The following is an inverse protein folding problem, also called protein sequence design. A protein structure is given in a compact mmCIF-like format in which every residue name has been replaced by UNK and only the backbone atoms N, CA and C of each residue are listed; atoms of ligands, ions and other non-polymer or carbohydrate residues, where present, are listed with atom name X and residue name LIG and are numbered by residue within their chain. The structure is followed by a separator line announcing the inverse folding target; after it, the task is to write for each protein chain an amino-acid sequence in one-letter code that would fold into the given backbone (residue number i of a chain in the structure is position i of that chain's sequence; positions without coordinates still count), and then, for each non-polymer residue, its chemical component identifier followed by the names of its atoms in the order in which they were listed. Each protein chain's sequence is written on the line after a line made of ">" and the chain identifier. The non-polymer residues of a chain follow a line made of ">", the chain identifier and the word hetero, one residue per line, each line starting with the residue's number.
data_IF_949886327175
#
_entry.id   IF_949886327175
#
_cell.length_a   1.000
_cell.length_b   1.000
_cell.length_c   1.000
_cell.angle_alpha   90.00
_cell.angle_beta   90.00
_cell.angle_gamma   90.00
#
_symmetry.space_group_name_H-M   'P 1'
#
loop_
_entity.id
_entity.type
_entity.pdbx_description
1 polymer ?
#
# COMPACT_ATOMS: atom_id res chain seq x y z
N UNK A 1 41.84 -39.35 -15.46
CA UNK A 1 41.43 -38.05 -14.64
C UNK A 1 39.67 -37.44 -14.44
N UNK A 2 39.29 -38.32 -13.08
CA UNK A 2 38.37 -38.16 -12.80
C UNK A 2 37.78 -36.89 -12.25
N UNK A 3 37.05 -36.67 -13.09
CA UNK A 3 36.32 -35.01 -12.75
C UNK A 3 35.55 -35.12 -11.46
N UNK A 4 35.95 -34.91 -10.23
CA UNK A 4 35.45 -34.90 -9.18
C UNK A 4 34.20 -34.09 -9.49
N UNK A 5 32.85 -34.11 -9.34
CA UNK A 5 32.02 -33.13 -9.52
C UNK A 5 31.88 -32.53 -8.17
N UNK A 6 31.98 -31.51 -7.77
CA UNK A 6 31.72 -31.14 -6.59
C UNK A 6 30.43 -30.48 -6.76
N UNK A 7 29.64 -31.87 -5.46
CA UNK A 7 28.10 -31.59 -5.05
C UNK A 7 28.38 -30.02 -4.08
N UNK A 8 27.94 -28.96 -4.59
CA UNK A 8 27.76 -28.00 -4.04
C UNK A 8 27.15 -28.11 -3.11
N UNK A 9 27.39 -27.88 -1.72
CA UNK A 9 26.75 -27.91 -0.41
C UNK A 9 25.62 -26.81 -0.37
N UNK A 10 24.70 -27.35 -0.50
CA UNK A 10 23.62 -25.87 -0.38
C UNK A 10 23.71 -25.10 0.62
N UNK A 11 24.33 -23.93 0.21
CA UNK A 11 23.72 -22.93 1.07
C UNK A 11 22.36 -21.98 0.49
N UNK A 12 21.90 -23.34 1.67
CA UNK A 12 20.28 -22.91 2.07
C UNK A 12 19.83 -21.76 2.63
N UNK A 13 20.19 -20.70 1.28
CA UNK A 13 19.44 -19.32 1.15
C UNK A 13 17.69 -19.29 1.59
N UNK A 14 17.82 -18.86 2.85
CA UNK A 14 16.21 -18.81 2.92
C UNK A 14 15.40 -18.12 1.67
N UNK A 15 14.38 -18.49 1.23
CA UNK A 15 13.40 -17.73 0.18
C UNK A 15 12.45 -16.99 0.80
N UNK A 16 12.90 -15.96 0.96
CA UNK A 16 12.37 -15.11 1.62
C UNK A 16 11.05 -14.69 1.11
N UNK A 17 10.49 -15.13 -0.23
CA UNK A 17 9.15 -14.94 -0.62
C UNK A 17 8.30 -16.13 0.35
N UNK A 18 9.34 -17.40 -0.01
CA UNK A 18 8.05 -17.88 1.22
C UNK A 18 7.85 -18.01 2.52
N UNK A 19 9.38 -17.39 3.26
CA UNK A 19 9.14 -16.99 4.27
C UNK A 19 7.75 -15.87 4.69
N UNK A 20 7.69 -14.86 3.77
CA UNK A 20 7.09 -13.67 3.44
C UNK A 20 5.28 -14.40 3.24
N UNK A 21 5.06 -15.38 2.49
CA UNK A 21 3.93 -15.94 1.95
C UNK A 21 2.87 -16.20 3.64
N UNK A 22 3.99 -17.14 4.07
CA UNK A 22 3.68 -18.19 5.14
C UNK A 22 3.47 -16.86 6.68
N UNK A 23 3.70 -15.78 6.59
CA UNK A 23 3.58 -14.87 7.55
C UNK A 23 2.40 -13.68 6.77
N UNK A 24 1.81 -13.50 6.04
CA UNK A 24 0.59 -13.01 5.41
C UNK A 24 -0.31 -14.05 5.20
N UNK A 25 -0.27 -14.91 5.05
CA UNK A 25 -1.14 -16.00 4.78
C UNK A 25 -1.35 -17.30 5.58
N UNK A 26 0.00 -17.07 6.55
CA UNK A 26 -0.59 -18.02 7.73
C UNK A 26 0.25 -19.27 7.06
N UNK A 27 0.44 -20.29 7.71
CA UNK A 27 1.12 -21.99 7.54
C UNK A 27 0.30 -22.64 8.13
N UNK A 28 -0.05 -24.06 8.13
CA UNK A 28 -0.32 -24.74 9.04
C UNK A 28 -0.90 -24.90 10.22
N UNK A 29 -2.63 -24.09 10.03
CA UNK A 29 -3.17 -23.10 11.17
C UNK A 29 -2.86 -21.94 12.16
N UNK A 30 -1.67 -21.52 11.77
CA UNK A 30 -1.76 -20.15 11.93
C UNK A 30 -2.22 -19.03 11.71
N UNK A 31 -3.19 -18.11 12.52
CA UNK A 31 -3.17 -16.98 12.13
C UNK A 31 -3.02 -16.07 10.98
N UNK A 32 -3.51 -15.89 9.81
CA UNK A 32 -3.05 -14.39 8.83
C UNK A 32 -2.62 -13.53 9.39
N UNK A 33 -1.55 -12.91 9.24
CA UNK A 33 -1.57 -11.55 9.42
C UNK A 33 -1.29 -10.64 8.44
N UNK A 34 -2.26 -11.37 7.67
CA UNK A 34 -2.82 -10.14 6.40
C UNK A 34 -3.99 -9.34 7.16
N UNK A 35 -4.43 -7.95 5.98
CA UNK A 35 -5.50 -7.66 5.95
C UNK A 35 -5.92 -6.93 4.57
N UNK A 36 -7.15 -6.96 4.32
CA UNK A 36 -7.79 -6.31 2.95
C UNK A 36 -7.35 -5.35 2.59
N UNK A 37 -6.50 -4.78 1.89
CA UNK A 37 -6.96 -3.26 0.98
C UNK A 37 -6.73 -2.91 -0.21
N UNK A 38 -7.37 -1.87 -1.00
CA UNK A 38 -7.80 -1.35 -2.26
C UNK A 38 -6.51 -0.76 -2.68
N UNK A 39 -5.69 -1.36 -3.52
CA UNK A 39 -4.75 -1.09 -4.46
C UNK A 39 -5.35 0.08 -5.19
N UNK A 40 -5.23 1.59 -5.61
CA UNK A 40 -5.92 2.68 -6.63
C UNK A 40 -4.60 3.08 -7.63
N UNK A 41 -5.00 2.23 -8.36
CA UNK A 41 -3.61 2.56 -9.75
C UNK A 41 -4.08 3.75 -10.57
N UNK A 42 -3.15 4.64 -11.28
CA UNK A 42 -3.15 5.69 -11.93
C UNK A 42 -3.27 5.17 -13.26
N UNK A 43 -4.41 5.40 -13.62
CA UNK A 43 -5.09 5.09 -14.83
C UNK A 43 -3.83 6.29 -16.23
N UNK A 44 -3.50 5.14 -17.02
CA UNK A 44 -2.08 6.12 -18.13
C UNK A 44 -2.66 5.47 -19.33
N UNK A 45 -2.72 6.37 -20.23
CA UNK A 45 -3.07 6.17 -22.07
C UNK A 45 -1.33 5.96 -22.05
N UNK A 46 -1.47 5.37 -23.83
CA UNK A 46 -0.36 5.17 -24.49
C UNK A 46 0.89 5.68 -24.41
N UNK A 47 0.98 6.75 -24.29
CA UNK A 47 1.80 8.00 -23.60
C UNK A 47 2.23 8.22 -22.13
N UNK A 48 2.37 7.46 -21.71
CA UNK A 48 2.41 7.26 -20.09
C UNK A 48 1.70 8.60 -19.07
N UNK A 49 0.64 9.39 -19.93
CA UNK A 49 0.10 10.35 -19.26
C UNK A 49 -1.19 9.52 -18.74
N UNK A 50 -1.54 10.93 -17.24
CA UNK A 50 -2.42 10.39 -16.53
C UNK A 50 -3.71 10.41 -17.45
N UNK A 51 -4.95 9.76 -17.54
CA UNK A 51 -6.19 9.88 -17.95
C UNK A 51 -6.64 10.99 -17.13
N UNK A 52 -7.11 11.97 -17.51
CA UNK A 52 -8.18 13.23 -16.52
C UNK A 52 -9.78 12.44 -16.64
N UNK A 53 -10.35 12.53 -15.96
CA UNK A 53 -11.54 12.45 -15.88
C UNK A 53 -12.76 13.84 -16.65
N UNK A 54 -13.80 12.75 -17.52
CA UNK A 54 -14.56 13.77 -17.57
C UNK A 54 -15.18 15.04 -17.05
N UNK A 55 -15.31 14.52 -15.61
CA UNK A 55 -16.00 15.87 -14.90
C UNK A 55 -15.06 17.16 -14.74
N UNK A 56 -13.61 16.64 -15.17
CA UNK A 56 -12.56 18.01 -14.90
C UNK A 56 -12.83 18.86 -16.12
N UNK A 57 -13.24 20.19 -14.89
CA UNK A 57 -13.37 21.84 -15.99
C UNK A 57 -12.28 21.69 -17.17
N UNK A 58 -12.42 22.33 -17.91
CA UNK A 58 -11.56 22.51 -18.80
C UNK A 58 -10.71 24.32 -18.24
N UNK A 59 -11.63 24.98 -17.79
CA UNK A 59 -10.96 26.23 -17.82
C UNK A 59 -10.01 26.06 -16.45
N UNK A 60 -10.85 25.57 -15.00
CA UNK A 60 -10.46 25.79 -13.67
C UNK A 60 -9.43 24.48 -13.08
N UNK A 61 -9.30 23.73 -14.43
CA UNK A 61 -8.58 22.50 -13.91
C UNK A 61 -9.18 21.49 -12.66
N UNK A 62 -10.64 21.61 -12.35
CA UNK A 62 -10.98 21.47 -10.85
C UNK A 62 -11.65 20.05 -11.52
N UNK A 63 -11.83 18.82 -10.44
CA UNK A 63 -12.64 18.34 -10.67
C UNK A 63 -13.68 18.01 -9.88
N UNK A 64 -15.21 17.59 -10.09
CA UNK A 64 -16.46 17.42 -8.99
C UNK A 64 -16.48 16.58 -7.81
N UNK A 65 -16.93 17.16 -6.82
CA UNK A 65 -16.69 17.08 -5.37
C UNK A 65 -16.81 14.75 -5.71
N UNK A 66 -16.45 14.47 -4.64
CA UNK A 66 -16.31 13.10 -4.49
C UNK A 66 -17.68 12.63 -4.38
N UNK A 67 -18.82 13.37 -3.78
CA UNK A 67 -20.23 12.87 -4.28
C UNK A 67 -20.82 13.13 -5.35
N UNK A 68 -20.46 13.56 -6.17
CA UNK A 68 -20.68 14.33 -7.59
C UNK A 68 -20.40 13.33 -8.60
N UNK A 69 -19.08 12.98 -8.81
CA UNK A 69 -18.19 11.92 -9.72
C UNK A 69 -17.84 10.56 -8.94
N UNK A 70 -18.66 9.43 -9.43
CA UNK A 70 -18.30 8.39 -8.70
C UNK A 70 -16.56 7.77 -9.33
N UNK A 71 -16.27 8.18 -10.35
CA UNK A 71 -14.93 7.88 -11.24
C UNK A 71 -13.91 8.35 -10.41
N UNK A 72 -13.34 9.77 -10.60
CA UNK A 72 -12.18 10.50 -10.28
C UNK A 72 -12.63 10.45 -8.37
N UNK A 73 -13.43 10.68 -8.19
CA UNK A 73 -14.49 11.09 -6.24
C UNK A 73 -13.19 12.49 -6.16
N UNK A 74 -13.16 13.52 -7.18
CA UNK A 74 -12.80 14.80 -6.33
C UNK A 74 -11.14 14.91 -7.06
N UNK A 75 -10.33 13.69 -7.47
CA UNK A 75 -9.05 13.44 -7.73
C UNK A 75 -8.52 13.89 -9.07
N UNK A 76 -9.79 14.00 -9.95
CA UNK A 76 -9.36 14.58 -11.63
C UNK A 76 -9.02 13.80 -12.50
N UNK A 77 -8.16 12.52 -11.67
CA UNK A 77 -7.81 11.17 -12.40
C UNK A 77 -8.67 10.27 -12.45
N UNK A 78 -8.69 9.12 -13.05
CA UNK A 78 -9.36 7.88 -13.55
C UNK A 78 -8.47 6.81 -13.00
N UNK A 79 -9.39 6.40 -12.14
CA UNK A 79 -8.55 5.31 -11.19
C UNK A 79 -8.86 3.47 -11.88
N UNK A 80 -7.61 2.78 -11.65
CA UNK A 80 -8.00 1.07 -11.87
C UNK A 80 -8.18 0.42 -10.33
N UNK A 81 -8.86 0.26 -9.54
CA UNK A 81 -9.03 -0.43 -8.28
C UNK A 81 -8.79 -1.93 -8.23
N UNK A 82 -7.80 -2.30 -7.75
CA UNK A 82 -7.58 -3.65 -7.31
C UNK A 82 -7.80 -4.07 -5.63
N UNK A 83 -8.05 -5.38 -5.27
CA UNK A 83 -7.94 -5.83 -3.84
C UNK A 83 -6.38 -6.60 -3.76
N UNK A 84 -5.70 -6.21 -2.81
CA UNK A 84 -4.54 -6.67 -2.32
C UNK A 84 -4.40 -7.37 -0.63
N UNK A 85 -4.07 -8.18 -0.46
CA UNK A 85 -3.60 -8.60 0.79
C UNK A 85 -2.23 -8.42 1.31
N UNK A 86 -2.05 -7.40 2.12
CA UNK A 86 -0.91 -6.90 2.78
C UNK A 86 -0.60 -7.29 4.59
N UNK A 87 0.57 -7.01 4.88
CA UNK A 87 1.15 -6.70 5.81
C UNK A 87 1.07 -5.47 6.16
N UNK A 88 0.71 -4.60 7.31
CA UNK A 88 0.78 -3.05 7.55
C UNK A 88 1.30 -3.10 8.94
N UNK A 89 2.60 -1.88 9.44
CA UNK A 89 2.82 -1.71 10.23
C UNK A 89 2.69 0.01 10.20
N UNK A 90 2.85 0.45 12.06
CA UNK A 90 2.92 1.73 12.03
C UNK A 90 4.43 2.11 12.80
N UNK A 91 4.90 3.24 12.01
CA UNK A 91 6.70 3.39 11.90
C UNK A 91 6.85 4.72 12.77
N UNK A 92 6.98 5.02 13.68
CA UNK A 92 7.16 6.59 14.20
C UNK A 92 6.38 6.90 15.64
N UNK A 93 5.83 5.38 16.19
CA UNK A 93 4.80 5.61 17.40
C UNK A 93 5.84 4.18 18.25
N UNK A 94 6.48 5.44 19.16
CA UNK A 94 7.09 4.35 20.11
C UNK A 94 6.23 4.25 21.30
N UNK A 95 4.79 3.85 20.90
CA UNK A 95 4.05 3.52 21.87
C UNK A 95 2.68 3.38 21.39
N UNK A 96 2.62 3.56 20.08
CA UNK A 96 1.19 3.03 19.50
C UNK A 96 -0.05 4.19 19.75
N UNK A 97 -1.39 3.65 19.29
CA UNK A 97 -2.00 5.20 19.09
C UNK A 97 -2.31 5.99 20.10
N UNK A 98 -1.82 5.73 21.98
CA UNK A 98 -1.88 6.66 22.51
C UNK A 98 -0.82 7.51 22.34
N UNK A 99 0.16 7.25 21.47
CA UNK A 99 1.55 8.58 20.93
C UNK A 99 1.20 9.66 20.66
N UNK A 100 -0.45 9.09 19.34
CA UNK A 100 -0.73 10.24 18.35
C UNK A 100 -1.30 11.64 19.03
N UNK A 101 -1.88 11.24 20.32
CA UNK A 101 -2.24 12.59 21.04
C UNK A 101 -1.74 12.95 21.94
N UNK A 102 0.36 12.72 21.59
CA UNK A 102 0.90 13.65 22.55
C UNK A 102 1.31 14.73 21.66
N UNK A 103 1.24 16.05 22.56
CA UNK A 103 1.17 17.38 22.33
C UNK A 103 2.75 17.61 21.72
N UNK A 104 2.57 17.75 20.23
CA UNK A 104 4.31 17.81 19.76
C UNK A 104 4.45 19.49 19.96
N UNK A 105 5.79 19.77 19.87
CA UNK A 105 6.24 21.21 20.45
C UNK A 105 6.22 22.29 19.37
N UNK A 106 6.25 23.32 19.97
CA UNK A 106 5.88 24.27 18.02
C UNK A 106 7.34 23.88 17.60
N UNK A 107 7.48 24.03 15.60
CA UNK A 107 8.70 23.85 15.16
C UNK A 107 8.79 22.02 14.75
N UNK A 108 8.50 21.09 15.82
CA UNK A 108 8.23 20.02 15.13
C UNK A 108 6.85 19.39 14.29
N UNK A 109 7.33 18.74 13.17
CA UNK A 109 6.36 18.24 12.29
C UNK A 109 6.63 16.76 12.45
N UNK A 110 5.31 16.54 13.25
CA UNK A 110 5.14 14.98 13.03
C UNK A 110 4.68 13.84 12.04
N UNK A 111 5.25 13.19 11.33
CA UNK A 111 5.32 12.55 10.63
C UNK A 111 4.86 11.03 10.79
N UNK A 112 3.96 10.73 11.13
CA UNK A 112 3.18 9.52 11.59
C UNK A 112 3.36 8.73 9.79
N UNK A 113 4.03 7.55 9.56
CA UNK A 113 3.96 6.29 8.79
C UNK A 113 3.22 5.81 8.81
N UNK A 114 2.70 4.99 8.08
CA UNK A 114 2.65 3.56 7.92
C UNK A 114 3.22 3.15 6.63
N UNK A 115 3.87 1.86 7.23
CA UNK A 115 4.35 0.87 6.53
C UNK A 115 3.46 -0.16 5.96
N UNK A 116 3.43 -0.30 4.35
CA UNK A 116 2.76 -1.34 4.00
C UNK A 116 3.78 -2.49 3.00
N UNK A 117 3.65 -3.57 3.54
CA UNK A 117 4.63 -4.79 2.96
C UNK A 117 3.77 -5.68 1.68
N UNK A 118 4.02 -5.18 0.27
CA UNK A 118 3.58 -5.71 -0.75
C UNK A 118 4.29 -6.88 -0.77
N UNK A 119 3.31 -7.92 -1.56
CA UNK A 119 4.30 -8.97 -2.53
C UNK A 119 4.97 -8.70 -3.78
N UNK A 120 5.88 -9.11 -4.31
CA UNK A 120 6.94 -8.86 -5.41
C UNK A 120 6.44 -8.80 -6.50
N UNK A 121 5.26 -9.55 -6.65
CA UNK A 121 4.47 -9.21 -8.08
C UNK A 121 3.48 -8.09 -8.20
N UNK A 122 3.71 -7.05 -7.11
CA UNK A 122 2.47 -5.97 -6.63
C UNK A 122 3.11 -5.08 -8.09
N UNK A 123 2.72 -4.25 -8.60
CA UNK A 123 3.47 -3.17 -9.48
C UNK A 123 2.66 -1.97 -8.73
N UNK A 124 3.40 -1.50 -7.97
CA UNK A 124 2.97 0.49 -7.52
C UNK A 124 4.23 1.11 -7.85
N UNK A 125 3.58 2.60 -7.84
CA UNK A 125 4.11 3.73 -8.35
C UNK A 125 3.72 4.70 -7.16
N UNK A 126 4.33 5.25 -6.86
CA UNK A 126 4.41 7.14 -6.32
C UNK A 126 3.31 7.63 -6.42
N UNK A 127 2.40 7.87 -7.54
CA UNK A 127 1.24 8.16 -7.98
C UNK A 127 -0.05 7.05 -7.52
N UNK A 128 0.30 6.34 -7.38
CA UNK A 128 -0.57 5.37 -6.80
C UNK A 128 -1.22 5.48 -5.12
N UNK A 129 -2.41 4.64 -5.10
CA UNK A 129 -3.16 5.36 -3.72
C UNK A 129 -3.38 3.78 -2.77
N UNK A 130 -3.10 3.56 -1.36
CA UNK A 130 -3.49 1.99 -0.82
C UNK A 130 -3.95 2.66 -0.39
N UNK A 131 -6.14 2.03 0.27
CA UNK A 131 -7.00 2.84 0.95
C UNK A 131 -7.39 1.49 1.44
N UNK A 132 -7.44 1.43 3.10
CA UNK A 132 -7.89 0.85 4.09
C UNK A 132 -9.36 1.16 3.82
N UNK A 133 -10.18 -0.31 3.64
CA UNK A 133 -11.19 -0.86 3.97
C UNK A 133 -11.86 -0.15 5.62
N UNK A 134 -13.15 0.02 5.80
CA UNK A 134 -13.42 -0.12 6.95
C UNK A 134 -14.15 -1.17 7.59
N UNK A 135 -13.50 -1.86 8.45
CA UNK A 135 -13.51 -3.00 9.35
C UNK A 135 -14.84 -3.01 10.38
N UNK A 136 -15.54 -4.29 10.39
CA UNK A 136 -16.72 -4.24 11.86
C UNK A 136 -15.99 -4.97 12.75
N UNK A 137 -17.01 -4.76 14.39
CA UNK A 137 -16.62 -4.59 15.46
C UNK A 137 -15.60 -6.61 15.29
N UNK A 138 -15.95 -7.52 14.58
CA UNK A 138 -15.46 -8.95 14.14
C UNK A 138 -14.11 -8.68 13.37
N UNK A 139 -13.69 -7.24 13.10
CA UNK A 139 -12.56 -7.55 12.27
C UNK A 139 -12.86 -7.72 10.70
N UNK A 140 -14.31 -8.02 10.12
CA UNK A 140 -14.24 -8.50 8.47
C UNK A 140 -14.50 -7.19 8.18
N UNK A 141 -14.23 -7.22 6.77
CA UNK A 141 -14.81 -5.67 5.76
C UNK A 141 -16.37 -5.61 5.43
N UNK A 142 -16.57 -4.18 5.83
CA UNK A 142 -17.80 -4.11 5.81
C UNK A 142 -18.23 -3.68 4.49
N UNK A 143 -19.66 -4.56 4.11
CA UNK A 143 -20.22 -4.86 2.89
C UNK A 143 -21.44 -3.93 3.11
N UNK A 144 -21.65 -2.74 1.95
CA UNK A 144 -21.14 -2.53 0.73
C UNK A 144 -19.46 -1.59 1.54
N UNK A 145 -18.82 -1.92 0.72
CA UNK A 145 -17.12 -1.29 0.81
C UNK A 145 -16.90 0.16 1.32
N UNK A 146 -16.87 0.34 2.68
CA UNK A 146 -16.86 1.60 2.67
C UNK A 146 -14.63 1.64 2.87
N UNK A 147 -14.61 3.11 2.52
CA UNK A 147 -13.26 3.39 2.84
C UNK A 147 -13.23 3.94 3.85
N UNK A 148 -12.04 3.41 4.50
CA UNK A 148 -11.89 4.45 5.72
C UNK A 148 -10.52 5.21 6.08
N UNK A 149 -9.17 5.20 5.02
CA UNK A 149 -8.07 6.00 5.46
C UNK A 149 -7.32 5.45 3.92
N UNK A 150 -7.01 6.85 3.17
CA UNK A 150 -6.01 6.66 1.76
C UNK A 150 -4.71 7.28 2.25
N UNK A 151 -3.50 6.42 1.73
CA UNK A 151 -2.28 6.02 1.71
C UNK A 151 -1.73 6.59 0.96
N UNK A 152 -0.99 7.67 0.74
CA UNK A 152 -0.27 8.18 -0.53
C UNK A 152 1.36 7.17 -0.26
N UNK A 153 1.65 6.74 -0.93
CA UNK A 153 2.54 6.15 -1.32
C UNK A 153 4.02 7.40 -1.27
N UNK A 154 5.41 7.64 -0.09
CA UNK A 154 6.03 8.47 -0.17
C UNK A 154 7.53 7.57 -0.74
N UNK A 155 7.46 6.58 -0.07
CA UNK A 155 8.47 5.90 -0.18
C UNK A 155 8.75 4.08 -0.68
N UNK A 156 9.31 4.05 -1.93
CA UNK A 156 8.87 2.51 -2.33
C UNK A 156 10.07 1.90 -2.31
N UNK A 157 10.46 0.76 -1.68
CA UNK A 157 11.64 -0.03 -1.32
C UNK A 157 11.42 -1.80 -2.26
N UNK A 158 12.20 -1.99 -2.64
CA UNK A 158 12.24 -3.48 -3.58
C UNK A 158 13.72 -4.24 -2.61
N UNK A 159 12.98 -5.22 -1.88
CA UNK A 159 13.69 -5.27 -1.10
C UNK A 159 14.34 -6.74 -1.72
N UNK A 160 15.83 -6.97 -2.70
CA UNK A 160 15.98 -7.61 -3.59
C UNK A 160 17.05 -9.12 -2.62
N UNK A 161 17.12 -9.99 -3.29
CA UNK A 161 18.16 -10.96 -3.14
C UNK A 161 19.41 -10.41 -3.95
N UNK A 162 20.68 -11.52 -3.41
CA UNK A 162 22.08 -11.71 -3.90
C UNK A 162 21.78 -11.24 -5.94
N UNK A 163 20.77 -11.97 -6.12
CA UNK A 163 20.96 -12.38 -7.58
C UNK A 163 20.01 -11.23 -8.29
N UNK A 164 19.25 -9.90 -7.46
CA UNK A 164 18.31 -9.31 -8.06
C UNK A 164 17.02 -9.80 -8.19
N UNK A 165 16.66 -10.67 -7.56
CA UNK A 165 15.38 -11.02 -7.46
C UNK A 165 14.46 -10.20 -6.37
N UNK A 166 13.14 -9.75 -6.72
CA UNK A 166 12.36 -8.94 -5.63
C UNK A 166 11.44 -10.12 -4.58
N UNK A 167 12.21 -9.80 -3.53
CA UNK A 167 11.52 -10.72 -2.70
C UNK A 167 10.34 -10.31 -1.72
N UNK A 168 9.95 -8.97 -1.65
CA UNK A 168 9.25 -8.25 -1.32
C UNK A 168 8.83 -6.86 -1.63
N UNK A 169 8.15 -6.28 -1.54
CA UNK A 169 7.94 -4.96 -1.34
C UNK A 169 7.76 -3.74 -0.29
N UNK A 170 8.45 -2.81 0.22
CA UNK A 170 8.03 -2.04 1.15
C UNK A 170 7.67 -0.38 1.12
N UNK A 171 6.28 -0.12 1.37
CA UNK A 171 5.80 1.07 1.26
C UNK A 171 5.57 1.61 1.94
N UNK A 172 6.18 2.94 2.40
CA UNK A 172 6.28 3.76 3.15
C UNK A 172 5.18 4.79 2.96
N UNK A 173 4.20 4.71 3.36
CA UNK A 173 2.96 5.97 3.03
C UNK A 173 2.52 7.11 4.07
N UNK A 174 2.15 8.04 3.45
CA UNK A 174 1.79 8.90 4.69
C UNK A 174 0.17 9.32 4.41
N UNK A 175 -1.12 9.27 5.41
CA UNK A 175 -1.98 9.61 5.54
C UNK A 175 -2.39 10.72 4.57
N UNK A 176 -3.22 10.82 3.48
CA UNK A 176 -3.57 11.75 2.62
C UNK A 176 -4.70 12.49 3.26
N UNK A 177 -4.86 13.69 3.70
CA UNK A 177 -5.78 14.47 3.99
C UNK A 177 -6.83 14.55 2.98
N UNK A 178 -7.03 14.28 1.66
CA UNK A 178 -7.61 14.58 0.84
C UNK A 178 -9.84 13.77 0.92
N UNK A 179 -9.60 12.86 2.10
CA UNK A 179 -10.85 12.63 2.44
C UNK A 179 -11.19 13.20 3.73
N UNK A 180 -10.42 13.65 4.92
CA UNK A 180 -10.59 14.57 6.04
C UNK A 180 -11.17 15.40 5.87
N UNK A 181 -12.03 16.14 4.53
CA UNK A 181 -12.74 17.43 4.86
C UNK A 181 -14.31 17.24 4.32
N UNK A 182 -14.68 16.09 5.56
CA UNK A 182 -16.10 15.84 5.03
C UNK A 182 -17.50 15.42 7.15
N UNK A 183 -17.31 16.12 7.85
CA UNK A 183 -17.84 16.34 8.85
C UNK A 183 -17.75 17.64 9.39
#
# INVERSE_FOLDING_TARGET
>A
MTIRNFNKTSSCEIDLRVEFDNIVFGVGGCKPHNHLVLLRKARRDSNDKLIKCACVSLLSDEADKESQCNYCLGERYIWDESFTRCYSSLVGADGGKGNRTKRVSPGEIRTDYKLFYLRYDEIISYRDKIIELALDIEGNVLVPYKRETIYRPETIEKHRADNGRVEYISVYCREDPSIRRNI
#
